data_IF_682695832194
#
_entry.id   IF_682695832194
#
_cell.length_a   1.000
_cell.length_b   1.000
_cell.length_c   1.000
_cell.angle_alpha   90.00
_cell.angle_beta   90.00
_cell.angle_gamma   90.00
#
_symmetry.space_group_name_H-M   'P 1'
#
loop_
_entity.id
_entity.type
_entity.pdbx_description
1 polymer ?
#
# COMPACT_ATOMS: atom_id res chain seq x y z
N UNK A 1 1.52 28.96 -18.47
CA UNK A 1 3.13 27.92 -18.07
C UNK A 1 3.12 27.78 -16.88
N UNK A 2 3.74 29.21 -16.46
CA UNK A 2 3.63 29.48 -14.97
C UNK A 2 3.04 28.51 -14.18
N UNK A 3 1.44 28.59 -14.20
CA UNK A 3 0.99 28.30 -12.96
C UNK A 3 0.95 26.91 -13.24
N UNK A 4 0.98 25.87 -14.50
CA UNK A 4 0.72 24.86 -14.31
C UNK A 4 2.30 24.13 -13.79
N UNK A 5 3.44 24.97 -14.12
CA UNK A 5 4.87 24.63 -13.78
C UNK A 5 5.00 24.23 -12.04
N UNK A 6 4.47 25.97 -11.16
CA UNK A 6 4.16 25.70 -10.00
C UNK A 6 3.08 25.02 -9.32
N UNK A 7 2.00 23.90 -10.43
CA UNK A 7 1.49 23.03 -9.88
C UNK A 7 2.01 21.61 -9.72
N UNK A 8 2.99 21.66 -10.77
CA UNK A 8 3.57 20.67 -10.86
C UNK A 8 4.93 20.60 -9.88
N UNK A 9 5.26 21.75 -9.56
CA UNK A 9 6.53 22.16 -8.13
C UNK A 9 5.97 21.76 -6.98
N UNK A 10 4.75 21.87 -6.58
CA UNK A 10 3.79 21.86 -5.57
C UNK A 10 3.29 20.37 -5.71
N UNK A 11 3.28 19.56 -6.57
CA UNK A 11 3.14 18.19 -6.68
C UNK A 11 4.37 17.37 -6.17
N UNK A 12 5.12 17.65 -6.87
CA UNK A 12 6.32 17.47 -6.47
C UNK A 12 7.73 17.98 -5.60
N UNK A 13 7.13 18.48 -4.79
CA UNK A 13 7.96 18.81 -3.06
C UNK A 13 7.05 17.72 -2.55
N UNK A 14 6.38 16.94 -2.49
CA UNK A 14 6.63 15.53 -1.31
C UNK A 14 7.35 14.45 -2.23
N UNK A 15 8.31 15.01 -3.13
CA UNK A 15 9.03 13.71 -3.60
C UNK A 15 10.03 14.20 -3.83
N UNK A 16 10.49 15.36 -3.03
CA UNK A 16 11.88 15.58 -2.69
C UNK A 16 12.59 14.55 -1.79
N UNK A 17 13.88 14.61 -2.03
CA UNK A 17 14.39 13.20 -1.00
C UNK A 17 14.35 13.59 0.41
N UNK A 18 14.46 14.97 0.72
CA UNK A 18 14.74 15.46 2.03
C UNK A 18 13.30 15.13 2.86
N UNK A 19 12.33 15.33 2.32
CA UNK A 19 10.54 14.92 3.28
C UNK A 19 10.01 13.75 2.48
N UNK A 20 10.61 12.59 2.09
CA UNK A 20 10.07 11.80 1.49
C UNK A 20 10.09 10.46 2.26
N UNK A 21 10.82 10.34 3.51
CA UNK A 21 10.44 9.53 4.62
C UNK A 21 9.60 10.26 5.28
N UNK A 22 9.29 11.37 6.22
CA UNK A 22 7.97 11.96 6.78
C UNK A 22 7.02 12.04 5.33
N UNK A 23 6.87 12.02 4.57
CA UNK A 23 5.45 12.21 3.91
C UNK A 23 4.65 10.54 3.24
N UNK A 24 5.87 9.44 3.31
CA UNK A 24 5.81 8.42 3.23
C UNK A 24 5.11 8.06 4.67
N UNK A 25 5.75 8.21 5.71
CA UNK A 25 5.01 7.86 7.04
C UNK A 25 3.79 8.47 7.17
N UNK A 26 3.55 9.74 6.96
CA UNK A 26 1.91 10.57 7.02
C UNK A 26 1.00 9.97 6.10
N UNK A 27 1.76 9.53 5.18
CA UNK A 27 0.46 8.44 3.71
C UNK A 27 0.57 7.17 4.55
N UNK A 28 1.33 6.59 5.29
CA UNK A 28 1.26 5.36 5.85
C UNK A 28 0.04 5.64 7.00
N UNK A 29 0.12 6.22 7.76
CA UNK A 29 -0.86 6.53 9.03
C UNK A 29 -1.95 7.04 8.36
N UNK A 30 -2.23 7.91 7.10
CA UNK A 30 -3.54 7.96 6.63
C UNK A 30 -3.82 6.83 6.08
N UNK A 31 -3.51 5.76 5.35
CA UNK A 31 -4.13 4.52 4.84
C UNK A 31 -4.65 3.89 5.73
N UNK A 32 -3.81 3.42 6.81
CA UNK A 32 -3.76 2.83 8.13
C UNK A 32 -5.49 3.60 8.65
N UNK A 33 -5.54 4.66 9.32
CA UNK A 33 -6.64 5.23 9.37
C UNK A 33 -7.51 5.18 8.56
N UNK A 34 -7.89 5.43 7.25
CA UNK A 34 -8.59 5.34 6.43
C UNK A 34 -9.05 3.75 5.93
N UNK A 35 -8.04 2.72 6.10
CA UNK A 35 -8.48 1.53 6.20
C UNK A 35 -9.35 0.65 7.17
N UNK A 36 -9.38 1.41 8.37
CA UNK A 36 -9.76 0.49 9.99
C UNK A 36 -10.83 1.45 9.50
N UNK A 37 -11.82 2.89 8.90
CA UNK A 37 -12.83 3.13 9.46
C UNK A 37 -13.75 2.46 7.90
N UNK A 38 -12.93 1.97 7.20
CA UNK A 38 -13.52 1.37 5.47
C UNK A 38 -14.16 0.14 6.13
N UNK A 39 -13.18 -0.94 6.92
CA UNK A 39 -13.03 -2.18 7.64
C UNK A 39 -14.16 -1.79 8.82
N UNK A 40 -14.87 -1.02 9.54
CA UNK A 40 -15.88 -0.54 10.30
C UNK A 40 -16.77 -0.62 9.66
N UNK A 41 -16.77 0.12 8.57
CA UNK A 41 -18.22 0.58 7.67
C UNK A 41 -18.40 -0.84 6.91
N UNK A 42 -17.70 -1.84 6.75
CA UNK A 42 -18.03 -3.30 5.98
C UNK A 42 -18.56 -4.41 6.87
N UNK A 43 -18.30 -3.85 8.51
CA UNK A 43 -18.58 -5.19 9.11
C UNK A 43 -20.17 -4.39 9.94
N UNK A 44 -20.39 -3.34 9.86
CA UNK A 44 -21.70 -2.44 9.83
C UNK A 44 -22.77 -3.32 8.96
N UNK A 45 -21.70 -2.72 7.94
CA UNK A 45 -22.95 -3.65 6.35
C UNK A 45 -23.49 -4.67 6.70
N UNK A 46 -21.95 -5.69 7.03
CA UNK A 46 -22.15 -7.17 7.49
C UNK A 46 -23.74 -7.40 7.96
N UNK A 47 -23.54 -6.93 9.42
CA UNK A 47 -24.16 -6.90 10.72
C UNK A 47 -25.76 -6.42 9.90
N UNK A 48 -25.33 -5.51 9.76
CA UNK A 48 -27.36 -4.73 9.21
C UNK A 48 -27.69 -5.65 8.23
N UNK A 49 -27.04 -6.11 7.04
CA UNK A 49 -27.74 -7.42 6.16
C UNK A 49 -28.13 -8.79 6.80
N UNK A 50 -26.97 -9.15 7.87
CA UNK A 50 -27.27 -10.45 8.52
C UNK A 50 -28.83 -10.44 8.95
N UNK A 51 -29.18 -9.05 10.00
CA UNK A 51 -30.39 -9.39 10.75
C UNK A 51 -31.41 -8.76 9.46
N UNK A 52 -31.33 -8.04 8.21
CA UNK A 52 -32.23 -7.92 7.39
C UNK A 52 -32.52 -9.66 6.17
N UNK A 53 -31.60 -10.36 6.41
CA UNK A 53 -31.62 -11.55 6.15
C UNK A 53 -32.79 -12.43 6.79
N UNK A 54 -32.25 -12.58 8.72
CA UNK A 54 -32.75 -13.31 9.48
C UNK A 54 -34.71 -13.22 9.88
N UNK A 55 -34.40 -11.80 9.04
CA UNK A 55 -35.84 -11.26 9.27
C UNK A 55 -36.85 -11.80 8.21
N UNK A 56 -36.05 -11.37 6.88
CA UNK A 56 -36.65 -12.28 5.70
C UNK A 56 -36.79 -13.94 5.52
N UNK A 57 -35.62 -13.87 6.54
CA UNK A 57 -36.05 -15.57 6.40
C UNK A 57 -37.18 -15.93 7.46
N UNK A 58 -37.38 -15.67 8.61
CA UNK A 58 -38.50 -15.59 9.07
C UNK A 58 -39.62 -15.09 8.91
N UNK A 59 -39.87 -14.27 8.23
CA UNK A 59 -41.51 -13.77 7.23
C UNK A 59 -41.91 -14.56 6.30
N UNK A 60 -40.54 -15.72 5.67
CA UNK A 60 -40.68 -16.27 4.67
C UNK A 60 -41.49 -17.88 5.55
N UNK A 61 -40.84 -18.21 6.57
CA UNK A 61 -41.31 -19.11 7.11
C UNK A 61 -42.37 -18.81 7.75
N UNK A 62 -43.19 -17.36 8.25
CA UNK A 62 -44.21 -17.54 9.17
C UNK A 62 -45.44 -17.58 8.10
N UNK A 63 -45.32 -17.06 7.09
CA UNK A 63 -46.16 -16.80 5.27
C UNK A 63 -46.57 -18.17 5.38
N UNK A 64 -45.19 -19.17 5.19
CA UNK A 64 -45.55 -20.54 4.73
C UNK A 64 -46.64 -21.19 5.94
N UNK A 65 -46.60 -21.03 7.25
CA UNK A 65 -46.67 -21.56 8.11
C UNK A 65 -48.65 -21.16 8.17
N UNK A 66 -48.70 -19.77 8.06
CA UNK A 66 -49.99 -19.23 7.59
C UNK A 66 -50.83 -19.60 6.05
N UNK A 67 -50.21 -19.70 5.18
CA UNK A 67 -50.97 -20.48 4.17
C UNK A 67 -51.58 -22.20 4.54
N UNK A 68 -50.99 -22.87 4.83
CA UNK A 68 -51.62 -23.76 5.48
C UNK A 68 -53.20 -23.69 6.11
N UNK A 69 -53.72 -22.53 6.34
CA UNK A 69 -54.71 -22.05 7.83
C UNK A 69 -55.65 -21.04 6.87
N UNK A 70 -55.26 -20.38 5.54
CA UNK A 70 -56.31 -19.77 4.76
C UNK A 70 -56.11 -20.15 3.24
N UNK A 71 -57.22 -20.90 2.65
CA UNK A 71 -57.00 -20.60 1.22
C UNK A 71 -56.89 -19.51 0.54
N UNK A 72 -56.23 -18.65 0.12
CA UNK A 72 -56.41 -17.79 -0.59
C UNK A 72 -55.99 -17.93 -2.10
N UNK A 73 -56.24 -17.14 -3.10
CA UNK A 73 -57.04 -17.64 -4.11
C UNK A 73 -55.21 -17.92 -5.30
N UNK A 74 -55.51 -18.83 -6.07
CA UNK A 74 -54.08 -19.53 -6.24
C UNK A 74 -53.25 -18.48 -7.82
N UNK A 75 -53.48 -17.04 -7.93
CA UNK A 75 -53.42 -16.01 -8.41
C UNK A 75 -52.40 -15.10 -7.87
N UNK A 76 -52.69 -15.00 -6.24
CA UNK A 76 -52.17 -14.15 -5.45
C UNK A 76 -50.71 -15.04 -4.76
N UNK A 77 -51.25 -15.57 -4.75
CA UNK A 77 -49.86 -16.98 -3.86
C UNK A 77 -48.73 -17.16 -5.02
N UNK A 78 -49.18 -17.25 -6.51
CA UNK A 78 -47.81 -17.25 -7.17
C UNK A 78 -46.62 -15.89 -7.25
N UNK A 79 -47.93 -14.54 -7.11
CA UNK A 79 -46.96 -13.47 -7.47
C UNK A 79 -46.05 -13.25 -6.22
N UNK A 80 -46.78 -13.41 -4.51
CA UNK A 80 -46.04 -13.55 -3.60
C UNK A 80 -44.65 -14.24 -3.65
N UNK A 81 -44.87 -15.41 -3.72
CA UNK A 81 -43.84 -16.45 -3.95
C UNK A 81 -43.12 -16.59 -4.60
N UNK A 82 -42.96 -15.87 -6.06
CA UNK A 82 -42.09 -15.27 -6.70
C UNK A 82 -41.57 -14.18 -5.99
N UNK A 83 -42.14 -13.35 -5.36
CA UNK A 83 -41.27 -11.46 -4.81
C UNK A 83 -40.35 -12.54 -3.47
N UNK A 84 -40.51 -13.07 -2.96
CA UNK A 84 -39.94 -13.78 -1.69
C UNK A 84 -39.09 -14.59 -1.97
N UNK A 85 -38.99 -15.19 -3.23
CA UNK A 85 -37.92 -16.13 -4.12
C UNK A 85 -37.16 -14.80 -4.40
N UNK A 86 -37.29 -13.62 -5.24
CA UNK A 86 -36.17 -12.71 -5.72
C UNK A 86 -35.68 -12.17 -4.68
N UNK A 87 -36.68 -12.06 -3.11
CA UNK A 87 -36.17 -11.05 -2.16
C UNK A 87 -34.72 -11.93 -1.28
N UNK A 88 -35.10 -13.16 -1.26
CA UNK A 88 -34.22 -14.29 -0.69
C UNK A 88 -32.68 -14.26 -1.85
N UNK A 89 -33.25 -14.28 -3.01
CA UNK A 89 -31.64 -14.91 -3.83
C UNK A 89 -31.16 -13.38 -3.75
N UNK A 90 -31.64 -12.18 -3.92
CA UNK A 90 -30.90 -10.80 -3.46
C UNK A 90 -30.38 -10.41 -2.63
N UNK A 91 -30.98 -11.21 -1.24
CA UNK A 91 -30.78 -11.43 0.20
C UNK A 91 -29.08 -12.06 0.06
N UNK A 92 -28.96 -13.21 -0.31
CA UNK A 92 -28.09 -14.01 -0.28
C UNK A 92 -26.93 -13.88 -1.12
N UNK A 93 -27.17 -13.08 -2.31
CA UNK A 93 -26.20 -12.23 -3.50
C UNK A 93 -25.74 -11.20 -2.35
N UNK A 94 -26.61 -10.17 -2.01
CA UNK A 94 -25.92 -9.38 -1.09
C UNK A 94 -24.96 -9.50 0.00
N UNK A 95 -25.07 -10.51 1.01
CA UNK A 95 -24.51 -11.04 1.93
C UNK A 95 -23.17 -11.52 1.62
N UNK A 96 -23.38 -12.51 0.30
CA UNK A 96 -22.32 -13.08 -0.47
C UNK A 96 -20.74 -12.06 -0.70
N UNK A 97 -21.94 -10.80 -1.13
CA UNK A 97 -20.96 -10.09 -1.64
C UNK A 97 -20.51 -9.02 -0.62
N UNK A 98 -20.86 -9.13 0.51
CA UNK A 98 -20.64 -8.39 2.00
C UNK A 98 -19.60 -8.95 2.56
N UNK A 99 -19.55 -10.57 2.24
CA UNK A 99 -18.57 -11.59 3.10
C UNK A 99 -17.25 -11.25 2.22
N UNK A 100 -17.67 -11.17 0.65
CA UNK A 100 -16.07 -11.22 0.13
C UNK A 100 -15.31 -9.91 0.35
N UNK A 101 -16.65 -8.92 0.47
CA UNK A 101 -15.87 -7.68 0.50
C UNK A 101 -15.46 -7.46 1.95
N UNK A 102 -15.89 -7.97 3.22
CA UNK A 102 -15.22 -7.75 4.11
C UNK A 102 -13.61 -8.96 4.27
N UNK A 103 -14.10 -9.65 3.45
CA UNK A 103 -12.58 -10.19 3.43
C UNK A 103 -11.45 -9.53 2.48
N UNK A 104 -12.04 -8.58 1.47
CA UNK A 104 -11.02 -7.97 1.36
C UNK A 104 -10.52 -6.60 1.88
N UNK A 105 -11.48 -5.70 2.34
CA UNK A 105 -10.96 -4.90 4.03
C UNK A 105 -10.48 -4.92 4.66
N UNK A 106 -10.38 -6.54 5.46
CA UNK A 106 -9.47 -7.26 6.01
C UNK A 106 -7.66 -7.27 5.77
N UNK A 107 -7.84 -7.73 4.26
CA UNK A 107 -6.45 -8.69 3.78
C UNK A 107 -5.79 -6.65 3.40
N UNK A 108 -7.05 -5.69 2.91
CA UNK A 108 -6.07 -4.50 3.36
C UNK A 108 -5.78 -3.44 4.11
N UNK A 109 -6.46 -4.32 5.14
CA UNK A 109 -5.73 -3.19 6.67
C UNK A 109 -4.68 -4.20 7.05
N UNK A 110 -4.50 -5.55 6.62
CA UNK A 110 -3.17 -6.13 7.21
C UNK A 110 -1.75 -5.89 6.35
N UNK A 111 -2.64 -5.61 4.80
CA UNK A 111 -1.30 -4.82 3.96
C UNK A 111 -0.73 -3.29 4.43
N UNK A 112 -2.17 -2.68 5.04
CA UNK A 112 -1.71 -1.54 5.56
C UNK A 112 -0.60 -0.94 6.55
N UNK A 113 -1.20 -2.26 7.89
CA UNK A 113 0.06 -2.50 8.91
C UNK A 113 1.17 -3.02 8.55
N UNK A 114 1.48 -3.67 7.50
CA UNK A 114 2.86 -3.94 6.63
C UNK A 114 3.56 -2.50 6.09
N UNK A 115 2.70 -1.73 5.49
CA UNK A 115 3.25 -0.26 4.94
C UNK A 115 3.36 0.49 6.04
N UNK A 116 3.01 0.30 7.48
CA UNK A 116 3.16 0.98 8.59
C UNK A 116 4.24 0.47 8.90
N UNK A 117 4.54 -1.16 9.32
CA UNK A 117 5.54 -1.00 10.26
C UNK A 117 7.51 -1.52 8.99
N UNK A 118 6.84 -1.35 7.58
CA UNK A 118 7.91 -1.18 6.58
C UNK A 118 8.41 0.34 6.86
N UNK A 119 7.36 1.15 6.79
CA UNK A 119 8.14 2.75 6.91
C UNK A 119 8.72 3.11 8.46
N UNK A 120 8.17 2.46 9.12
CA UNK A 120 8.95 2.49 10.81
C UNK A 120 9.96 1.73 10.89
N UNK A 121 10.29 0.61 10.65
CA UNK A 121 11.64 -0.23 10.60
C UNK A 121 12.45 -0.47 9.13
N UNK A 122 12.16 0.52 8.41
CA UNK A 122 12.77 1.15 7.06
C UNK A 122 13.61 -0.16 6.18
N UNK A 123 12.31 -1.01 6.46
CA UNK A 123 12.35 -2.99 5.96
C UNK A 123 11.77 -2.72 4.33
N UNK A 124 12.03 -2.97 3.20
CA UNK A 124 11.70 -2.88 1.82
C UNK A 124 10.68 -3.79 1.84
N UNK A 125 10.85 -4.73 2.48
CA UNK A 125 9.92 -6.18 2.09
C UNK A 125 8.57 -5.91 2.44
N UNK A 126 8.23 -5.30 3.48
CA UNK A 126 7.00 -5.17 3.56
C UNK A 126 6.24 -4.08 2.67
N UNK A 127 6.58 -3.11 2.37
CA UNK A 127 6.09 -2.37 1.04
C UNK A 127 5.21 -3.07 -0.16
N UNK A 128 5.93 -4.53 -0.49
CA UNK A 128 5.32 -5.11 -1.95
C UNK A 128 4.10 -5.56 -1.46
N UNK A 129 3.54 -6.29 -0.43
CA UNK A 129 2.36 -6.57 -0.82
C UNK A 129 1.56 -5.59 -0.30
N UNK A 130 1.60 -4.26 0.02
CA UNK A 130 0.56 -3.54 -0.29
C UNK A 130 0.68 -2.50 -1.66
N UNK A 131 1.78 -2.19 -2.24
CA UNK A 131 1.72 -2.03 -3.51
C UNK A 131 0.46 -2.96 -4.37
N UNK A 132 0.90 -3.84 -4.42
CA UNK A 132 0.29 -5.07 -5.38
C UNK A 132 -1.22 -5.24 -4.91
N UNK A 133 -1.85 -4.59 -3.68
CA UNK A 133 -3.11 -4.79 -3.49
C UNK A 133 -3.69 -3.45 -3.72
N UNK A 134 -2.78 -2.26 -3.26
CA UNK A 134 -3.25 -0.91 -3.90
C UNK A 134 -3.46 -0.95 -5.52
N UNK A 135 -2.24 -1.45 -6.39
CA UNK A 135 -2.47 -1.54 -7.69
C UNK A 135 -3.68 -2.22 -8.47
N UNK A 136 -4.09 -3.27 -7.76
CA UNK A 136 -5.17 -4.37 -8.29
C UNK A 136 -6.57 -3.19 -7.76
N UNK A 137 -6.53 -2.66 -6.58
CA UNK A 137 -7.61 -1.75 -5.76
C UNK A 137 -7.70 -0.79 -6.74
N UNK A 138 -6.70 -0.15 -6.96
CA UNK A 138 -6.92 1.17 -7.72
C UNK A 138 -7.59 0.78 -9.68
N UNK A 139 -7.14 -0.52 -9.78
CA UNK A 139 -7.71 -0.88 -11.38
C UNK A 139 -9.53 -1.37 -11.47
N UNK A 140 -9.85 -2.21 -10.33
CA UNK A 140 -10.83 -2.07 -10.06
C UNK A 140 -11.99 -0.94 -9.53
N UNK A 141 -11.51 0.09 -8.91
CA UNK A 141 -12.36 1.24 -8.45
C UNK A 141 -12.31 1.65 -9.62
N UNK A 142 -11.26 1.92 -10.77
CA UNK A 142 -11.48 2.87 -11.95
C UNK A 142 -12.31 2.02 -13.23
N UNK A 143 -12.54 0.73 -12.99
CA UNK A 143 -13.70 -0.50 -13.61
C UNK A 143 -14.61 0.62 -13.43
N UNK A 144 -15.74 0.59 -12.27
CA UNK A 144 -16.28 0.64 -11.00
C UNK A 144 -16.85 1.64 -11.73
N UNK A 145 -15.99 3.06 -11.75
CA UNK A 145 -16.03 4.36 -11.98
C UNK A 145 -16.39 4.50 -13.47
N UNK A 146 -15.78 4.04 -14.45
CA UNK A 146 -15.92 4.35 -15.73
C UNK A 146 -17.00 3.42 -15.82
N UNK A 147 -17.10 1.86 -15.47
CA UNK A 147 -18.69 1.20 -15.68
C UNK A 147 -20.54 2.26 -15.15
N UNK A 148 -19.76 3.23 -14.10
CA UNK A 148 -20.89 3.76 -13.50
C UNK A 148 -20.82 5.33 -14.84
N UNK A 149 -20.02 5.92 -15.11
CA UNK A 149 -20.17 7.15 -15.99
C UNK A 149 -20.58 6.47 -17.19
N UNK A 150 -20.55 5.43 -18.25
CA UNK A 150 -21.66 4.63 -18.55
C UNK A 150 -22.95 4.46 -18.69
N UNK A 151 -23.50 4.61 -17.20
CA UNK A 151 -25.24 4.15 -17.05
C UNK A 151 -25.42 5.74 -16.93
N UNK A 152 -26.87 5.97 -17.85
CA UNK A 152 -27.62 7.33 -18.14
C UNK A 152 -27.99 7.70 -16.36
N UNK A 153 -28.50 7.07 -15.92
CA UNK A 153 -28.68 7.00 -14.08
C UNK A 153 -27.86 7.68 -13.46
N UNK A 154 -26.66 7.84 -13.35
CA UNK A 154 -25.45 8.80 -12.49
C UNK A 154 -25.79 9.83 -13.07
N UNK A 155 -26.25 9.93 -14.06
CA UNK A 155 -25.84 11.27 -14.43
C UNK A 155 -27.84 12.28 -13.99
N UNK A 156 -28.63 11.50 -13.40
CA UNK A 156 -29.62 12.40 -12.73
C UNK A 156 -29.65 13.21 -11.67
N UNK A 157 -29.08 13.14 -11.34
CA UNK A 157 -28.35 14.20 -9.69
C UNK A 157 -27.17 15.01 -9.64
N UNK A 158 -26.23 14.52 -10.56
CA UNK A 158 -24.76 15.23 -10.72
C UNK A 158 -24.58 16.12 -12.25
N UNK A 159 -24.34 17.05 -12.35
CA UNK A 159 -23.68 17.49 -13.65
C UNK A 159 -22.50 16.81 -14.10
N UNK A 160 -22.35 16.19 -15.56
CA UNK A 160 -21.87 15.14 -16.23
C UNK A 160 -20.07 16.04 -15.57
N UNK A 161 -19.99 17.09 -16.28
CA UNK A 161 -18.64 17.72 -15.39
C UNK A 161 -17.80 17.75 -14.26
N UNK A 162 -19.36 17.60 -13.43
CA UNK A 162 -19.03 17.33 -11.89
C UNK A 162 -18.19 16.52 -11.21
N UNK A 163 -18.96 15.23 -12.16
CA UNK A 163 -18.74 13.51 -11.84
C UNK A 163 -17.21 13.07 -12.26
N UNK A 164 -17.29 13.83 -14.02
CA UNK A 164 -15.87 13.20 -14.49
C UNK A 164 -14.60 13.91 -13.66
N UNK A 165 -14.73 15.42 -12.85
CA UNK A 165 -13.65 16.29 -12.05
C UNK A 165 -13.63 15.33 -11.11
N UNK A 166 -14.24 15.31 -10.24
CA UNK A 166 -14.28 14.71 -8.70
C UNK A 166 -13.49 13.17 -9.09
N UNK A 167 -13.75 12.21 -9.86
CA UNK A 167 -13.30 10.51 -10.33
C UNK A 167 -11.92 11.32 -10.58
N UNK A 168 -11.72 12.00 -11.66
CA UNK A 168 -10.24 12.34 -11.91
C UNK A 168 -9.33 12.84 -11.12
N UNK A 169 -9.58 13.78 -10.23
CA UNK A 169 -9.08 13.88 -9.00
C UNK A 169 -8.82 12.96 -7.78
N UNK A 170 -9.65 12.36 -7.37
CA UNK A 170 -9.82 10.59 -6.64
C UNK A 170 -8.59 10.15 -7.42
N UNK A 171 -8.67 9.50 -9.00
CA UNK A 171 -7.37 8.77 -9.83
C UNK A 171 -6.38 8.98 -9.71
N UNK A 172 -6.34 10.81 -9.62
CA UNK A 172 -4.46 11.31 -9.49
C UNK A 172 -4.31 11.08 -8.40
N UNK A 173 -5.14 11.76 -7.02
CA UNK A 173 -4.75 11.57 -5.77
C UNK A 173 -4.22 10.48 -5.79
N UNK A 174 -4.78 8.69 -5.76
CA UNK A 174 -4.41 7.52 -5.47
C UNK A 174 -3.21 7.41 -5.84
N UNK A 175 -2.94 8.40 -7.39
CA UNK A 175 -1.86 7.45 -8.31
C UNK A 175 -0.55 8.47 -7.75
N UNK A 176 -0.75 9.74 -7.01
CA UNK A 176 0.50 10.51 -6.67
C UNK A 176 0.85 9.38 -5.11
N UNK A 177 -0.01 9.11 -4.87
CA UNK A 177 -0.14 8.56 -3.20
C UNK A 177 0.92 7.02 -3.66
N UNK A 178 0.83 6.69 -4.52
CA UNK A 178 0.86 5.18 -5.21
C UNK A 178 2.54 5.47 -5.41
N UNK A 179 2.93 6.75 -6.07
CA UNK A 179 3.92 6.85 -6.81
C UNK A 179 5.36 7.53 -5.40
N UNK A 180 4.57 7.91 -4.62
CA UNK A 180 5.43 8.72 -3.70
C UNK A 180 6.01 7.22 -2.22
N UNK A 181 5.33 6.27 -2.36
CA UNK A 181 5.39 4.74 -1.57
C UNK A 181 6.55 4.76 -2.54
N UNK A 182 6.05 4.15 -3.66
CA UNK A 182 7.08 3.62 -4.91
C UNK A 182 8.64 4.31 -5.10
N UNK A 183 8.44 5.80 -4.98
CA UNK A 183 9.62 6.47 -4.82
C UNK A 183 10.45 6.08 -3.48
N UNK A 184 9.55 5.83 -2.43
CA UNK A 184 10.35 5.56 -1.32
C UNK A 184 10.66 3.74 -1.04
N UNK A 185 9.99 3.39 -1.43
CA UNK A 185 10.51 2.07 -1.96
C UNK A 185 11.78 1.94 -2.83
N UNK A 186 12.14 2.06 -3.98
CA UNK A 186 12.83 2.40 -4.50
C UNK A 186 14.17 2.82 -3.93
N UNK A 187 14.41 4.05 -3.10
CA UNK A 187 15.30 4.74 -2.51
C UNK A 187 15.55 3.73 -1.05
N UNK A 188 14.58 3.10 -0.88
CA UNK A 188 15.89 2.19 0.66
C UNK A 188 15.81 0.95 -0.29
N UNK A 189 15.57 0.35 -1.19
CA UNK A 189 16.16 -0.75 -2.46
C UNK A 189 17.67 0.16 -2.39
N UNK A 190 17.80 0.83 -3.31
CA UNK A 190 18.98 1.61 -3.54
C UNK A 190 19.94 1.73 -2.30
N UNK A 191 19.50 2.07 -1.40
CA UNK A 191 20.53 1.84 -0.12
C UNK A 191 20.80 1.23 0.66
N UNK A 192 19.97 0.05 0.42
CA UNK A 192 20.16 -1.44 1.15
C UNK A 192 21.32 -2.06 0.13
N UNK A 193 21.16 -1.83 -1.18
CA UNK A 193 22.25 -2.31 -2.34
C UNK A 193 23.28 -1.70 -2.29
N UNK A 194 23.82 -0.30 -1.61
CA UNK A 194 24.63 0.43 -2.07
C UNK A 194 25.45 -0.29 -0.34
N UNK A 195 24.25 -0.28 0.81
CA UNK A 195 24.99 -1.12 1.87
C UNK A 195 25.72 -2.10 1.68
N UNK A 196 25.01 -3.35 0.79
CA UNK A 196 25.83 -4.49 0.17
C UNK A 196 27.17 -4.31 0.10
N UNK A 197 27.22 -3.52 -1.10
CA UNK A 197 28.07 -3.59 -2.10
C UNK A 197 29.22 -2.73 -1.28
N UNK A 198 29.30 -1.57 -0.39
CA UNK A 198 29.93 -1.66 0.33
C UNK A 198 30.12 -2.20 1.72
N UNK A 199 29.91 -3.68 2.37
CA UNK A 199 30.34 -4.12 2.69
C UNK A 199 31.34 -5.34 2.29
N UNK A 200 31.15 -5.57 0.63
CA UNK A 200 32.48 -6.28 0.17
C UNK A 200 33.92 -5.79 0.41
N UNK A 201 34.55 -6.43 1.36
CA UNK A 201 35.32 -6.74 1.96
C UNK A 201 36.25 -5.86 0.65
N UNK A 202 36.68 -4.93 1.08
CA UNK A 202 38.62 -4.55 0.01
C UNK A 202 39.51 -5.86 0.35
N UNK A 203 40.26 -6.16 -0.77
CA UNK A 203 41.06 -7.27 -0.37
C UNK A 203 41.84 -6.42 0.21
N UNK A 204 42.63 -6.55 1.73
CA UNK A 204 43.97 -5.70 2.35
C UNK A 204 44.81 -6.35 1.03
N UNK A 205 45.86 -5.77 0.81
CA UNK A 205 46.63 -6.51 0.01
C UNK A 205 47.72 -6.98 1.71
N UNK A 206 47.74 -7.93 1.23
CA UNK A 206 48.72 -9.29 2.17
C UNK A 206 49.99 -8.28 3.16
N UNK A 207 49.40 -7.59 4.23
CA UNK A 207 50.83 -7.08 5.16
C UNK A 207 52.11 -7.89 4.74
N UNK A 208 52.97 -7.35 4.08
CA UNK A 208 54.61 -7.90 4.52
C UNK A 208 54.88 -8.20 5.73
N UNK A 209 55.24 -9.90 6.15
CA UNK A 209 56.11 -9.68 7.72
C UNK A 209 56.67 -8.63 8.09
N UNK A 210 57.07 -8.58 9.16
CA UNK A 210 57.77 -7.51 9.71
C UNK A 210 59.16 -8.00 10.09
N UNK A 211 59.76 -7.72 8.91
CA UNK A 211 61.44 -7.46 8.56
C UNK A 211 61.71 -8.69 7.22
N UNK A 212 60.80 -8.37 6.51
CA UNK A 212 60.76 -8.60 4.47
C UNK A 212 61.40 -7.27 3.99
N UNK A 213 62.49 -7.15 3.78
CA UNK A 213 62.87 -6.29 2.60
C UNK A 213 62.38 -7.01 1.22
N UNK A 214 61.47 -6.42 0.64
CA UNK A 214 61.13 -7.00 -0.65
C UNK A 214 61.71 -5.89 -1.70
N UNK A 215 62.76 -7.01 -1.92
CA UNK A 215 63.50 -6.75 -3.37
C UNK A 215 62.90 -7.15 -4.62
N UNK A 216 62.23 -6.59 -5.52
CA UNK A 216 61.62 -6.49 -6.42
C UNK A 216 62.90 -6.60 -7.49
N UNK A 217 62.75 -7.70 -8.03
CA UNK A 217 64.26 -8.01 -9.21
C UNK A 217 64.18 -6.65 -10.60
N UNK A 218 63.10 -6.07 -10.62
CA UNK A 218 62.44 -5.39 -12.00
C UNK A 218 62.52 -4.03 -11.88
N UNK A 219 62.79 -2.97 -11.10
CA UNK A 219 62.99 -1.78 -11.55
C UNK A 219 61.93 -0.96 -11.19
N UNK A 220 60.83 -1.48 -10.36
CA UNK A 220 59.34 -0.55 -10.92
C UNK A 220 59.01 -0.18 -8.94
N UNK A 221 59.08 1.18 -8.76
CA UNK A 221 58.58 1.12 -7.60
C UNK A 221 57.48 0.37 -7.42
N UNK A 222 57.53 -0.13 -5.74
CA UNK A 222 56.28 -0.33 -5.39
C UNK A 222 55.48 0.37 -5.08
N UNK A 223 53.69 0.81 -5.89
CA UNK A 223 53.12 1.50 -5.82
C UNK A 223 52.45 1.66 -4.48
N UNK A 224 53.11 2.93 -3.76
CA UNK A 224 52.54 3.52 -3.11
C UNK A 224 50.85 3.22 -2.93
N UNK A 225 50.26 2.59 -1.89
CA UNK A 225 48.55 2.40 -2.01
C UNK A 225 48.13 3.87 -1.63
N UNK A 226 47.11 4.60 -2.36
CA UNK A 226 46.87 5.78 -2.64
C UNK A 226 45.97 5.19 -0.86
N UNK A 227 45.90 6.02 -0.41
CA UNK A 227 44.65 6.52 0.85
C UNK A 227 45.31 5.83 2.06
N UNK A 228 46.10 6.30 2.86
CA UNK A 228 46.25 5.34 4.15
C UNK A 228 44.81 5.61 5.20
N UNK A 229 44.69 4.70 4.73
CA UNK A 229 43.32 4.05 6.09
C UNK A 229 44.07 4.00 7.36
N UNK A 230 44.25 4.70 8.34
CA UNK A 230 44.65 5.10 9.66
C UNK A 230 43.76 4.11 10.75
N UNK A 231 44.73 3.81 10.89
CA UNK A 231 43.77 3.06 12.57
C UNK A 231 42.48 3.46 13.37
N UNK A 232 43.42 4.83 13.41
CA UNK A 232 42.78 5.74 14.34
C UNK A 232 41.28 6.26 13.64
N UNK A 233 41.17 6.08 12.61
CA UNK A 233 39.79 6.43 12.03
C UNK A 233 38.22 5.16 11.56
N UNK A 234 39.09 4.10 12.27
CA UNK A 234 38.50 3.17 12.54
C UNK A 234 37.82 2.43 13.65
N UNK A 235 36.49 2.44 13.80
CA UNK A 235 35.61 1.97 15.04
C UNK A 235 35.19 0.65 14.92
N UNK A 236 34.96 -0.62 16.21
CA UNK A 236 34.17 -1.45 16.12
C UNK A 236 32.51 -0.79 16.12
N UNK A 237 32.03 -1.40 15.05
CA UNK A 237 30.63 -1.45 15.22
C UNK A 237 29.69 -2.82 14.98
N UNK A 238 28.65 -2.80 15.34
CA UNK A 238 27.93 -4.73 14.47
C UNK A 238 27.99 -4.58 13.58
N UNK A 239 29.18 -5.49 12.91
CA UNK A 239 29.54 -6.17 11.86
C UNK A 239 30.70 -5.87 11.32
N UNK A 240 31.82 -5.63 12.48
CA UNK A 240 33.21 -5.17 12.02
C UNK A 240 33.69 -4.19 12.71
N UNK A 241 34.88 -3.64 12.21
CA UNK A 241 36.04 -2.77 12.09
C UNK A 241 35.38 -1.62 10.79
N UNK A 242 34.82 -0.40 11.00
CA UNK A 242 34.28 0.79 10.34
C UNK A 242 34.89 1.61 10.22
N UNK A 243 35.26 2.31 9.08
CA UNK A 243 35.67 3.83 9.19
C UNK A 243 35.15 5.10 9.53
N UNK A 244 35.18 6.19 10.36
CA UNK A 244 34.04 6.95 10.56
C UNK A 244 33.92 7.69 9.78
N UNK A 245 33.96 8.14 8.44
CA UNK A 245 33.75 8.58 7.68
C UNK A 245 32.34 8.02 6.81
N UNK A 246 32.08 6.54 6.97
CA UNK A 246 31.12 6.12 6.81
C UNK A 246 29.98 6.30 7.50
N UNK A 247 29.74 6.58 8.71
CA UNK A 247 29.25 6.56 10.12
C UNK A 247 28.64 7.67 10.47
N UNK A 248 29.77 8.99 10.09
CA UNK A 248 29.21 10.04 9.68
C UNK A 248 28.37 10.85 9.02
N UNK A 249 28.12 9.92 7.90
CA UNK A 249 26.60 9.71 6.74
C UNK A 249 25.62 9.53 7.95
N UNK A 250 25.83 8.91 8.48
CA UNK A 250 24.38 8.50 9.41
C UNK A 250 23.87 9.66 10.00
N UNK A 251 24.53 10.39 11.08
CA UNK A 251 24.24 11.25 11.53
C UNK A 251 24.02 12.37 10.80
N UNK A 252 24.45 12.26 9.55
CA UNK A 252 23.90 13.68 8.63
C UNK A 252 22.34 13.71 8.15
N UNK A 253 21.78 12.53 8.46
CA UNK A 253 20.50 12.38 8.12
C UNK A 253 19.36 12.32 8.69
N UNK A 254 20.35 13.20 9.71
CA UNK A 254 19.01 13.89 11.31
C UNK A 254 18.64 15.02 11.90
N UNK A 255 19.24 15.48 10.49
CA UNK A 255 18.62 17.21 10.61
C UNK A 255 17.95 17.73 8.96
#
# INVERSE_FOLDING_TARGET
MYLIDRVFEVLTMPVAPKYLRISAILIAIYKVLVAHVFLFVMLLGLAHAEEMSTILQMSIADQKDGEYIWTTSEQEESINEWRFKSAEKLASVTLCMLYIGTTLATIYVLSCLGLLIGTLRNRHEFFIPWMVVDFFGTLAIGSIVIAAGYNQSTYRYLYEWEYWSFCGVMVAFNIITWLVIRMFYKNLVHMTKLREVAIVAIPCPAVPAPGGKSTTTNGLAAAVPPYHYRKENMHLSDGGLKHILFDANEANYLV
#
